data_IF_568438079045
#
_entry.id   IF_568438079045
#
_cell.length_a   1.000
_cell.length_b   1.000
_cell.length_c   1.000
_cell.angle_alpha   90.00
_cell.angle_beta   90.00
_cell.angle_gamma   90.00
#
_symmetry.space_group_name_H-M   'P 1'
#
loop_
_entity.id
_entity.type
_entity.pdbx_description
1 polymer ?
#
# COMPACT_ATOMS: atom_id res chain seq x y z
N UNK A 1 -17.49 -29.80 8.80
CA UNK A 1 -17.52 -28.68 8.01
C UNK A 1 -16.14 -27.91 7.37
N UNK A 2 -16.09 -28.06 6.26
CA UNK A 2 -14.79 -28.05 5.62
C UNK A 2 -14.42 -25.97 5.85
N UNK A 3 -13.45 -25.93 6.55
CA UNK A 3 -12.63 -24.87 6.87
C UNK A 3 -11.78 -24.55 6.09
N UNK A 4 -11.89 -25.05 4.84
CA UNK A 4 -11.17 -25.04 3.35
C UNK A 4 -11.60 -24.35 2.44
N UNK A 5 -11.24 -23.37 1.71
CA UNK A 5 -11.59 -22.84 0.75
C UNK A 5 -10.78 -22.78 -0.81
N UNK A 6 -11.28 -23.67 -1.86
CA UNK A 6 -10.28 -23.43 -2.79
C UNK A 6 -10.22 -21.91 -3.72
N UNK A 7 -9.05 -21.91 -3.92
CA UNK A 7 -8.74 -20.63 -5.00
C UNK A 7 -7.52 -21.25 -5.81
N UNK A 8 -7.49 -20.42 -7.14
CA UNK A 8 -6.69 -20.15 -8.17
C UNK A 8 -5.88 -18.68 -8.18
N UNK A 9 -4.85 -19.54 -7.90
CA UNK A 9 -3.30 -18.93 -8.59
C UNK A 9 -3.34 -18.17 -10.07
N UNK A 10 -2.99 -17.43 -10.16
CA UNK A 10 -2.66 -17.21 -11.68
C UNK A 10 -0.63 -16.65 -11.71
N UNK A 11 -0.28 -16.87 -13.05
CA UNK A 11 1.07 -16.44 -13.38
C UNK A 11 1.88 -14.60 -12.85
N UNK A 12 1.07 -14.08 -12.73
CA UNK A 12 1.08 -12.40 -12.15
C UNK A 12 1.29 -12.68 -10.85
N UNK A 13 0.68 -13.39 -9.94
CA UNK A 13 0.53 -13.61 -8.18
C UNK A 13 -0.83 -12.96 -8.18
N UNK A 14 -1.94 -13.34 -8.59
CA UNK A 14 -3.41 -12.61 -8.44
C UNK A 14 -3.96 -14.60 -7.79
N UNK A 15 -4.25 -14.51 -6.53
CA UNK A 15 -5.55 -15.40 -6.19
C UNK A 15 -7.32 -14.60 -6.72
N UNK A 16 -7.17 -15.98 -6.95
CA UNK A 16 -8.94 -15.93 -7.58
C UNK A 16 -9.80 -16.74 -6.64
N UNK A 17 -10.57 -16.16 -6.04
CA UNK A 17 -11.88 -16.53 -5.29
C UNK A 17 -13.13 -17.39 -6.31
N UNK A 18 -13.48 -18.63 -5.56
CA UNK A 18 -14.44 -19.37 -6.31
C UNK A 18 -15.80 -18.56 -5.77
N UNK A 19 -16.81 -18.59 -6.84
CA UNK A 19 -18.31 -17.92 -6.37
C UNK A 19 -19.01 -18.67 -4.64
N UNK A 20 -17.83 -19.94 -4.40
CA UNK A 20 -18.69 -20.31 -2.90
C UNK A 20 -17.38 -19.01 -1.54
N UNK A 21 -16.05 -18.93 -2.33
CA UNK A 21 -15.62 -18.41 -1.18
C UNK A 21 -16.12 -16.90 -1.11
N UNK A 22 -16.21 -16.28 -2.17
CA UNK A 22 -16.79 -14.97 -2.42
C UNK A 22 -18.16 -14.82 -1.28
N UNK A 23 -19.01 -15.68 -1.26
CA UNK A 23 -20.39 -15.81 -0.62
C UNK A 23 -19.96 -15.79 0.83
N UNK A 24 -19.02 -16.92 1.31
CA UNK A 24 -18.79 -17.38 2.31
C UNK A 24 -17.64 -16.31 3.42
N UNK A 25 -16.79 -15.32 2.58
CA UNK A 25 -16.28 -13.82 2.68
C UNK A 25 -16.87 -12.86 2.83
N UNK A 26 -18.18 -13.16 2.33
CA UNK A 26 -18.78 -11.60 1.97
C UNK A 26 -17.97 -10.79 1.09
N UNK A 27 -17.63 -10.97 0.09
CA UNK A 27 -16.60 -10.21 -0.81
C UNK A 27 -17.25 -9.21 -1.24
N UNK A 28 -18.62 -9.48 -1.86
CA UNK A 28 -18.89 -8.22 -2.37
C UNK A 28 -19.58 -7.01 -1.43
N UNK A 29 -19.70 -7.58 -0.13
CA UNK A 29 -20.04 -6.57 1.03
C UNK A 29 -18.49 -5.91 1.82
N UNK A 30 -17.24 -6.65 1.26
CA UNK A 30 -16.30 -6.24 2.18
C UNK A 30 -15.22 -6.15 0.98
N UNK A 31 -15.36 -5.36 -0.09
CA UNK A 31 -14.59 -5.12 -0.81
C UNK A 31 -12.83 -4.76 -0.92
N UNK A 32 -12.38 -5.16 0.06
CA UNK A 32 -11.51 -4.11 1.00
C UNK A 32 -10.49 -5.37 1.29
N UNK A 33 -9.36 -5.88 1.39
CA UNK A 33 -8.73 -6.44 2.41
C UNK A 33 -7.38 -6.58 3.15
N UNK A 34 -7.50 -6.64 4.24
CA UNK A 34 -5.83 -6.53 5.23
C UNK A 34 -5.79 -8.26 4.90
N UNK A 35 -3.92 -7.92 4.50
CA UNK A 35 -3.31 -8.79 4.67
C UNK A 35 -1.89 -9.13 5.63
N UNK A 36 -1.87 -10.06 6.18
CA UNK A 36 -0.69 -10.19 7.30
C UNK A 36 -0.24 -11.49 6.60
N UNK A 37 1.46 -11.01 7.37
CA UNK A 37 2.21 -12.11 7.19
C UNK A 37 2.90 -12.82 8.17
N UNK A 38 3.30 -14.26 8.33
CA UNK A 38 3.75 -14.91 9.23
C UNK A 38 5.19 -15.29 8.51
N UNK A 39 6.02 -14.67 8.67
CA UNK A 39 7.21 -14.74 7.88
C UNK A 39 8.03 -15.84 8.41
N UNK A 40 8.19 -16.34 9.93
CA UNK A 40 8.64 -17.55 10.36
C UNK A 40 7.29 -18.84 10.49
N UNK A 41 6.54 -18.77 10.16
CA UNK A 41 5.66 -20.12 10.31
C UNK A 41 5.32 -20.17 8.27
N UNK A 42 5.60 -18.84 7.75
CA UNK A 42 5.20 -18.90 6.13
C UNK A 42 3.71 -18.84 6.06
N UNK A 43 3.23 -18.07 6.60
CA UNK A 43 1.59 -18.24 6.26
C UNK A 43 1.61 -16.73 5.71
N UNK A 44 0.44 -16.63 4.81
CA UNK A 44 -0.57 -15.59 4.73
C UNK A 44 -1.90 -15.49 5.18
N UNK A 45 -1.92 -14.48 5.97
CA UNK A 45 -3.15 -14.47 6.32
C UNK A 45 -4.52 -12.93 5.33
N UNK A 46 -5.82 -13.99 4.81
CA UNK A 46 -6.21 -12.25 4.48
C UNK A 46 -7.41 -12.09 5.37
N UNK A 47 -8.05 -11.03 5.56
CA UNK A 47 -9.20 -10.83 6.58
C UNK A 47 -9.83 -9.56 5.32
N UNK A 48 -11.33 -10.01 4.71
CA UNK A 48 -12.05 -9.15 4.05
C UNK A 48 -12.94 -8.30 5.47
N UNK A 49 -12.42 -7.02 4.90
CA UNK A 49 -13.12 -5.75 5.23
C UNK A 49 -13.54 -4.52 4.19
N UNK A 50 -14.72 -3.81 5.09
CA UNK A 50 -15.43 -2.76 4.29
C UNK A 50 -14.89 -1.21 4.09
N UNK A 51 -13.90 -1.26 5.38
CA UNK A 51 -13.15 0.43 5.51
C UNK A 51 -11.85 0.08 4.88
N UNK A 52 -11.89 1.24 3.77
CA UNK A 52 -10.64 1.53 3.28
C UNK A 52 -9.76 1.91 4.06
N UNK A 53 -8.62 1.09 4.36
CA UNK A 53 -7.28 1.87 4.34
C UNK A 53 -6.30 2.11 3.40
N UNK A 54 -5.00 2.83 3.99
CA UNK A 54 -4.25 3.02 3.17
C UNK A 54 -3.35 1.49 2.69
N UNK A 55 -3.59 1.01 3.95
CA UNK A 55 -2.59 -0.25 3.42
C UNK A 55 -3.80 -1.72 2.82
N UNK A 56 -5.05 -0.92 2.78
CA UNK A 56 -5.61 -2.65 1.81
C UNK A 56 -5.41 -2.61 0.59
N UNK A 57 -5.75 -3.80 0.37
CA UNK A 57 -5.55 -4.92 -0.75
C UNK A 57 -7.59 -4.59 -1.51
N UNK A 58 -7.33 -4.15 -2.74
CA UNK A 58 -8.66 -4.61 -3.45
C UNK A 58 -8.94 -5.89 -3.64
N UNK A 59 -10.16 -6.25 -3.33
CA UNK A 59 -10.97 -7.42 -4.50
C UNK A 59 -11.33 -6.98 -5.64
N UNK A 60 -10.58 -7.03 -6.81
CA UNK A 60 -11.12 -6.74 -7.84
C UNK A 60 -12.01 -7.84 -8.64
N UNK A 61 -12.98 -7.03 -9.23
CA UNK A 61 -14.19 -8.03 -9.92
C UNK A 61 -13.34 -8.85 -11.23
N UNK A 62 -13.68 -10.18 -11.57
CA UNK A 62 -13.56 -10.35 -12.27
C UNK A 62 -14.09 -11.67 -12.76
N UNK A 63 -15.05 -12.02 -13.91
CA UNK A 63 -16.03 -12.38 -14.56
C UNK A 63 -17.06 -12.65 -13.17
N UNK A 64 -17.26 -13.74 -13.10
CA UNK A 64 -18.44 -14.23 -11.69
C UNK A 64 -17.70 -13.75 -10.52
N UNK A 65 -16.66 -13.93 -10.37
CA UNK A 65 -15.56 -13.92 -8.98
C UNK A 65 -14.65 -12.50 -9.08
N UNK A 66 -13.89 -12.82 -7.78
CA UNK A 66 -13.14 -11.50 -7.71
C UNK A 66 -11.43 -12.14 -7.26
N UNK A 67 -10.68 -11.23 -7.65
CA UNK A 67 -8.85 -11.10 -7.68
C UNK A 67 -8.52 -10.28 -6.88
N UNK A 68 -7.66 -10.69 -6.01
CA UNK A 68 -6.42 -10.13 -5.04
C UNK A 68 -4.99 -10.39 -4.72
N UNK A 69 -4.37 -9.22 -5.32
CA UNK A 69 -2.54 -9.12 -5.74
C UNK A 69 -2.13 -9.98 -4.27
N UNK A 70 -1.51 -11.37 -4.69
CA UNK A 70 -0.99 -12.00 -3.20
C UNK A 70 0.54 -12.16 -3.60
N UNK A 71 1.08 -11.56 -4.44
CA UNK A 71 2.58 -11.79 -4.91
C UNK A 71 3.64 -11.37 -4.10
N UNK A 72 3.05 -10.02 -3.69
CA UNK A 72 4.41 -9.25 -2.61
C UNK A 72 3.92 -10.14 -1.60
N UNK A 73 2.66 -10.51 -0.99
CA UNK A 73 2.72 -11.16 0.27
C UNK A 73 3.48 -12.43 0.09
N UNK A 74 3.57 -13.19 -0.98
CA UNK A 74 4.28 -14.52 -1.13
C UNK A 74 5.61 -14.37 -1.41
N UNK A 75 6.26 -13.06 -1.76
CA UNK A 75 7.74 -12.95 -1.68
C UNK A 75 8.17 -12.92 -0.54
N UNK A 76 7.67 -12.16 -0.02
CA UNK A 76 7.85 -11.73 2.02
C UNK A 76 8.17 -13.13 3.13
N UNK A 77 7.25 -14.15 2.53
CA UNK A 77 6.91 -15.00 3.16
C UNK A 77 7.61 -16.11 2.27
N UNK A 78 8.72 -16.38 1.72
CA UNK A 78 9.69 -16.79 0.29
C UNK A 78 8.93 -18.02 0.06
N UNK A 79 7.35 -18.00 -0.79
CA UNK A 79 6.78 -18.45 -1.43
C UNK A 79 7.02 -18.27 -2.62
N UNK A 80 6.96 -19.32 -3.51
CA UNK A 80 6.85 -18.73 -5.44
C UNK A 80 5.47 -19.02 -5.82
N UNK A 81 5.40 -17.92 -6.61
CA UNK A 81 4.29 -17.81 -7.40
C UNK A 81 3.95 -18.83 -8.69
N UNK A 82 3.47 -19.95 -8.09
CA UNK A 82 3.23 -21.03 -8.94
C UNK A 82 1.49 -20.96 -9.49
N UNK A 83 1.34 -21.20 -10.83
CA UNK A 83 -0.04 -21.37 -11.03
C UNK A 83 -0.75 -22.41 -10.99
N UNK A 84 -2.31 -22.56 -10.60
CA UNK A 84 -2.73 -23.79 -10.18
C UNK A 84 -3.77 -23.44 -9.12
N UNK A 85 -4.43 -24.90 -8.50
CA UNK A 85 -5.44 -24.93 -7.42
C UNK A 85 -4.53 -25.06 -6.32
N UNK A 86 -5.30 -24.02 -5.18
CA UNK A 86 -4.89 -24.09 -4.26
C UNK A 86 -5.79 -23.75 -2.88
N UNK A 87 -5.55 -24.46 -1.37
CA UNK A 87 -6.48 -24.21 -0.50
C UNK A 87 -6.14 -23.34 0.57
N UNK A 88 -6.85 -22.35 0.61
CA UNK A 88 -7.05 -21.73 2.36
C UNK A 88 -7.57 -22.10 3.46
N UNK A 89 -7.10 -21.79 4.20
CA UNK A 89 -7.68 -22.51 5.81
C UNK A 89 -8.55 -21.11 6.66
N UNK A 90 -9.81 -21.04 6.90
CA UNK A 90 -10.78 -20.06 7.51
C UNK A 90 -9.97 -20.47 8.39
N UNK A 91 -10.42 -19.38 9.24
CA UNK A 91 -9.22 -19.20 10.76
C UNK A 91 -10.24 -17.84 11.37
N UNK A 92 -11.55 -18.46 12.59
CA UNK A 92 -12.11 -17.06 12.33
C UNK A 92 -12.97 -16.28 11.24
N UNK A 93 -12.52 -15.05 11.21
CA UNK A 93 -12.43 -14.30 10.32
C UNK A 93 -11.53 -13.65 9.05
N UNK A 94 -10.72 -14.92 8.87
CA UNK A 94 -9.62 -14.65 8.08
C UNK A 94 -9.13 -15.70 7.49
N UNK A 95 -8.68 -15.86 5.75
CA UNK A 95 -8.81 -17.22 5.20
C UNK A 95 -6.81 -17.15 4.97
N UNK A 96 -6.65 -18.53 5.85
CA UNK A 96 -4.43 -18.24 5.74
C UNK A 96 -4.31 -19.21 4.91
N UNK A 97 -3.30 -18.85 3.76
CA UNK A 97 -2.53 -19.34 2.88
C UNK A 97 -1.16 -19.69 3.87
N UNK A 98 -1.03 -21.01 3.48
CA UNK A 98 0.33 -21.81 3.99
C UNK A 98 0.85 -22.77 2.90
N UNK A 99 0.62 -22.92 1.74
CA UNK A 99 1.08 -23.76 0.57
C UNK A 99 0.15 -24.92 0.65
N UNK A 100 1.28 -25.79 0.36
CA UNK A 100 0.75 -27.17 0.20
C UNK A 100 1.22 -28.17 1.72
N UNK A 101 2.10 -27.38 2.41
CA UNK A 101 1.97 -27.87 3.71
C UNK A 101 1.18 -27.65 4.78
N UNK A 102 0.39 -28.20 6.09
CA UNK A 102 -0.02 -27.35 7.11
C UNK A 102 0.95 -27.04 8.17
N UNK A 103 1.02 -25.80 8.04
CA UNK A 103 1.74 -24.86 8.68
C UNK A 103 1.30 -24.52 9.82
N UNK A 104 1.54 -25.21 11.00
CA UNK A 104 0.79 -24.19 12.26
C UNK A 104 1.21 -22.66 12.17
N UNK A 105 0.53 -21.52 13.25
CA UNK A 105 1.18 -20.29 13.58
C UNK A 105 2.30 -20.61 14.35
N UNK A 106 3.72 -19.86 14.37
CA UNK A 106 5.11 -19.73 14.78
C UNK A 106 5.80 -18.09 15.04
N UNK A 107 4.90 -17.17 14.31
CA UNK A 107 5.28 -15.89 14.05
C UNK A 107 3.79 -14.81 14.70
N UNK A 108 4.41 -13.90 14.75
CA UNK A 108 3.70 -12.90 15.48
C UNK A 108 2.89 -12.42 13.32
N UNK A 109 1.22 -11.92 13.52
CA UNK A 109 0.97 -11.38 12.08
C UNK A 109 1.67 -10.00 12.26
N UNK A 110 2.18 -10.01 10.91
CA UNK A 110 2.43 -8.43 10.92
C UNK A 110 1.82 -7.92 9.40
N UNK A 111 1.55 -6.94 9.52
CA UNK A 111 0.60 -6.32 8.05
C UNK A 111 1.27 -6.09 7.56
N UNK A 112 1.41 -6.46 5.81
CA UNK A 112 1.54 -6.63 5.14
C UNK A 112 0.90 -5.11 3.88
N UNK A 113 1.37 -3.98 3.50
CA UNK A 113 0.87 -3.11 3.09
C UNK A 113 0.83 -2.99 1.47
N UNK A 114 -0.31 -3.13 1.34
CA UNK A 114 -0.72 -2.55 -0.01
C UNK A 114 0.36 -1.21 -0.71
N UNK A 115 1.35 -1.60 -1.77
CA UNK A 115 1.29 -0.57 -2.75
C UNK A 115 0.79 0.04 -3.31
N UNK A 116 -0.43 -0.25 -3.89
CA UNK A 116 -1.02 0.38 -5.10
C UNK A 116 -2.34 0.50 -4.23
N UNK A 117 -2.81 0.86 -2.65
CA UNK A 117 -3.78 1.28 -2.03
C UNK A 117 -5.24 2.01 -2.64
N UNK A 118 -5.94 1.37 -2.25
CA UNK A 118 -7.12 0.94 -3.26
C UNK A 118 -8.38 2.66 -3.06
N UNK A 119 -7.04 3.06 -4.51
CA UNK A 119 -7.79 4.67 -4.52
C UNK A 119 -8.20 5.69 -3.70
N UNK A 120 -7.08 5.63 -2.84
CA UNK A 120 -6.48 6.03 -1.68
C UNK A 120 -5.18 7.32 -2.63
N UNK A 121 -4.82 8.64 -2.74
CA UNK A 121 -3.71 9.22 -3.27
C UNK A 121 -2.78 9.12 -2.32
N UNK A 122 -2.21 8.29 -2.92
CA UNK A 122 -0.37 8.27 -1.85
C UNK A 122 0.60 8.97 -2.50
N UNK A 123 1.24 9.60 -1.33
CA UNK A 123 2.78 9.81 -2.29
C UNK A 123 3.64 9.21 -1.32
N UNK A 124 5.36 8.95 -2.04
CA UNK A 124 6.06 8.46 -1.33
C UNK A 124 7.49 9.35 -1.35
N UNK A 125 8.17 9.27 -0.54
CA UNK A 125 9.76 9.87 -0.28
C UNK A 125 10.02 8.78 -0.35
N UNK A 126 11.41 8.60 -1.28
CA UNK A 126 12.80 7.54 -1.33
C UNK A 126 13.67 8.06 -0.24
N UNK A 127 14.90 7.22 -0.35
CA UNK A 127 15.51 6.98 0.58
C UNK A 127 16.59 8.77 0.09
N UNK A 128 16.55 8.86 -1.36
CA UNK A 128 17.63 10.38 -1.95
C UNK A 128 16.61 11.27 -1.29
N UNK A 129 15.11 11.27 -0.87
CA UNK A 129 14.58 12.69 -0.63
C UNK A 129 13.54 13.06 -2.05
N UNK A 130 13.61 11.95 -2.78
CA UNK A 130 12.91 12.53 -4.24
C UNK A 130 10.97 12.43 -3.46
N UNK A 131 10.22 13.27 -3.61
CA UNK A 131 8.96 12.91 -3.45
C UNK A 131 8.27 12.61 -4.75
N UNK A 132 7.49 10.90 -4.93
CA UNK A 132 7.46 10.84 -6.00
C UNK A 132 5.17 10.51 -5.63
N UNK A 133 3.97 11.25 -6.54
CA UNK A 133 2.92 11.25 -6.91
C UNK A 133 3.06 9.87 -7.38
N UNK A 134 1.48 9.37 -6.67
CA UNK A 134 1.62 8.02 -7.13
C UNK A 134 0.48 9.08 -8.90
N UNK A 135 -0.23 7.87 -9.91
CA UNK A 135 -0.77 8.26 -11.17
C UNK A 135 -1.93 8.76 -10.76
N UNK A 136 -2.51 8.42 -9.37
CA UNK A 136 -3.61 9.24 -8.95
C UNK A 136 -3.66 10.52 -8.58
N UNK A 137 -2.82 11.06 -8.21
CA UNK A 137 -1.94 11.97 -7.47
C UNK A 137 -1.63 12.94 -8.50
N UNK A 138 -0.98 12.74 -9.64
CA UNK A 138 -0.17 13.81 -10.27
C UNK A 138 -1.59 13.79 -11.41
N UNK A 139 -2.24 12.72 -12.03
CA UNK A 139 -3.73 13.30 -12.37
C UNK A 139 -4.81 14.01 -11.91
N UNK A 140 -5.00 13.71 -10.53
CA UNK A 140 -5.82 14.77 -9.74
C UNK A 140 -5.00 16.10 -9.45
N UNK A 141 -4.14 16.33 -9.85
CA UNK A 141 -3.15 17.79 -9.98
C UNK A 141 -3.00 18.28 -10.79
N UNK A 142 -3.17 17.60 -12.03
CA UNK A 142 -2.59 17.83 -13.51
C UNK A 142 -1.31 18.17 -13.59
N UNK A 143 -0.38 17.63 -13.14
CA UNK A 143 1.40 17.80 -13.20
C UNK A 143 1.74 18.16 -14.65
N UNK A 144 1.49 17.84 -15.41
CA UNK A 144 1.63 18.10 -16.57
C UNK A 144 1.67 19.47 -17.45
N UNK A 145 0.32 20.07 -16.78
CA UNK A 145 0.17 21.44 -16.45
C UNK A 145 0.94 22.40 -15.51
N UNK A 146 1.02 21.77 -14.31
CA UNK A 146 1.25 22.60 -13.47
C UNK A 146 2.67 21.75 -12.72
N UNK A 147 3.72 22.05 -12.85
CA UNK A 147 4.52 21.49 -13.40
C UNK A 147 6.06 21.98 -12.33
N UNK A 148 5.01 22.76 -11.25
CA UNK A 148 6.18 23.46 -10.69
C UNK A 148 5.22 23.60 -9.03
N UNK A 149 5.80 23.32 -7.89
CA UNK A 149 5.36 23.30 -6.61
C UNK A 149 5.78 24.78 -5.70
N UNK A 150 4.98 24.77 -4.58
CA UNK A 150 5.61 25.50 -3.84
C UNK A 150 5.35 24.62 -2.66
N UNK A 151 6.19 24.77 -1.40
CA UNK A 151 5.81 23.90 -0.29
C UNK A 151 5.94 24.57 0.89
N UNK A 152 5.09 24.63 1.80
CA UNK A 152 4.69 24.96 3.01
C UNK A 152 4.75 23.66 4.08
N UNK A 153 5.17 24.50 5.15
CA UNK A 153 5.22 23.37 6.25
C UNK A 153 5.13 23.52 7.42
N UNK A 154 3.76 23.24 8.15
CA UNK A 154 3.24 23.09 9.40
C UNK A 154 4.59 22.69 10.76
N UNK A 155 5.00 22.76 11.47
CA UNK A 155 5.95 22.40 12.22
C UNK A 155 5.03 21.45 13.08
N UNK A 156 4.14 22.65 13.71
CA UNK A 156 3.01 21.91 15.21
C UNK A 156 2.59 20.56 14.57
N UNK A 157 1.75 20.57 13.27
CA UNK A 157 0.75 19.47 12.95
C UNK A 157 2.17 18.24 12.23
N UNK A 158 3.43 18.51 12.06
CA UNK A 158 4.34 17.68 11.04
C UNK A 158 3.36 17.81 9.77
N UNK A 159 3.11 18.51 9.38
CA UNK A 159 2.67 18.30 7.32
C UNK A 159 2.71 19.12 6.79
N UNK A 160 3.47 18.70 5.57
CA UNK A 160 3.48 19.75 4.07
C UNK A 160 1.94 20.03 3.75
N UNK A 161 1.73 21.16 3.15
CA UNK A 161 0.93 21.59 2.09
C UNK A 161 1.95 21.86 0.62
N UNK A 162 1.63 21.16 -0.34
CA UNK A 162 2.12 21.36 -1.43
C UNK A 162 1.52 22.12 -2.48
N UNK A 163 1.23 23.58 -2.76
CA UNK A 163 0.66 24.00 -3.59
C UNK A 163 1.29 23.87 -5.51
N UNK A 164 0.57 23.06 -6.06
CA UNK A 164 0.84 23.26 -7.34
C UNK A 164 0.75 24.24 -8.33
N UNK A 165 1.55 24.44 -9.33
CA UNK A 165 1.65 25.97 -10.35
C UNK A 165 2.63 25.65 -11.16
N UNK A 166 2.80 26.59 -12.41
CA UNK A 166 3.38 26.96 -13.75
C UNK A 166 4.31 27.69 -13.26
N UNK A 167 4.42 28.62 -11.83
CA UNK A 167 5.43 29.53 -11.10
C UNK A 167 5.93 29.46 -9.51
N UNK A 168 6.36 27.55 -9.46
CA UNK A 168 6.91 27.65 -8.12
C UNK A 168 8.18 27.60 -8.29
N UNK A 169 8.69 26.90 -7.00
CA UNK A 169 10.02 26.93 -7.12
C UNK A 169 10.85 25.10 -6.75
N UNK A 170 9.74 24.27 -6.73
CA UNK A 170 10.56 23.18 -6.77
C UNK A 170 9.61 22.37 -8.38
N UNK A 171 10.78 22.39 -8.76
CA UNK A 171 10.14 21.70 -10.14
C UNK A 171 9.51 19.96 -10.40
N UNK A 172 8.02 19.66 -10.77
CA UNK A 172 7.72 18.40 -10.88
C UNK A 172 8.03 17.92 -12.28
N UNK A 173 8.60 16.48 -12.51
CA UNK A 173 8.69 15.80 -13.68
C UNK A 173 7.59 14.93 -13.67
N UNK A 174 6.58 14.79 -14.65
CA UNK A 174 5.60 14.06 -14.92
C UNK A 174 5.69 13.14 -16.05
N UNK A 175 5.60 11.51 -15.84
CA UNK A 175 5.96 10.54 -16.65
C UNK A 175 4.18 9.46 -16.82
N UNK A 176 3.97 8.83 -17.91
CA UNK A 176 2.90 8.34 -17.33
C UNK A 176 2.27 7.90 -16.41
N UNK A 177 3.55 7.25 -15.53
CA UNK A 177 2.87 6.19 -14.38
C UNK A 177 2.88 6.52 -13.01
N UNK A 178 3.59 8.01 -12.89
CA UNK A 178 3.94 8.98 -11.69
C UNK A 178 4.29 10.55 -12.16
N UNK A 179 4.05 11.32 -11.14
CA UNK A 179 5.44 12.21 -10.89
C UNK A 179 6.26 12.38 -9.88
N UNK A 180 6.88 13.30 -9.92
CA UNK A 180 8.27 13.09 -8.80
C UNK A 180 8.80 14.44 -9.12
N UNK A 181 9.52 14.67 -8.12
CA UNK A 181 10.39 16.01 -7.46
C UNK A 181 11.64 15.91 -6.50
N UNK A 182 12.81 17.01 -6.93
CA UNK A 182 13.54 16.42 -5.58
C UNK A 182 13.06 17.62 -4.26
N UNK A 183 12.87 16.51 -3.24
CA UNK A 183 12.27 16.96 -2.06
C UNK A 183 13.29 16.90 -1.11
N UNK A 184 14.66 17.17 -0.98
CA UNK A 184 15.29 16.54 0.12
C UNK A 184 16.01 18.09 0.17
N UNK A 185 16.13 19.05 -0.39
CA UNK A 185 16.03 20.31 0.17
C UNK A 185 15.13 20.66 1.18
N UNK A 186 14.02 20.68 0.93
CA UNK A 186 13.07 20.84 1.61
C UNK A 186 12.46 20.23 2.74
N UNK A 187 13.05 19.02 2.87
CA UNK A 187 13.04 17.91 4.16
C UNK A 187 14.78 18.85 5.00
N UNK A 188 15.11 19.18 4.78
CA UNK A 188 16.61 19.40 5.40
C UNK A 188 16.53 20.62 6.09
N UNK A 189 15.73 21.77 5.42
CA UNK A 189 14.97 23.10 5.80
C UNK A 189 14.47 23.03 6.69
N UNK A 190 13.89 21.63 7.23
CA UNK A 190 13.01 22.23 8.16
C UNK A 190 13.40 20.97 9.48
N UNK A 191 14.54 20.33 9.23
CA UNK A 191 15.28 19.51 10.11
C UNK A 191 14.73 17.98 10.10
N UNK A 192 13.91 17.61 9.08
CA UNK A 192 13.76 16.51 8.81
C UNK A 192 14.70 15.59 7.94
N UNK A 193 15.08 14.59 8.86
CA UNK A 193 16.24 13.39 7.87
C UNK A 193 15.45 12.35 6.85
N UNK A 194 16.53 12.19 5.78
CA UNK A 194 15.86 11.42 5.08
C UNK A 194 15.38 10.30 5.67
N UNK A 195 14.17 9.37 5.00
CA UNK A 195 13.85 8.29 5.33
C UNK A 195 14.76 7.50 4.88
N UNK A 196 15.64 6.16 5.85
CA UNK A 196 16.26 5.43 5.19
C UNK A 196 15.79 4.11 4.08
N UNK A 197 14.11 4.16 4.20
CA UNK A 197 13.39 3.14 3.50
C UNK A 197 12.93 4.40 2.84
N UNK A 198 12.14 3.72 1.07
CA UNK A 198 10.83 4.44 1.24
C UNK A 198 9.72 4.85 2.12
N UNK A 199 9.32 6.41 2.54
CA UNK A 199 8.23 6.24 3.42
C UNK A 199 7.11 6.49 2.20
N UNK A 200 5.63 5.82 2.77
CA UNK A 200 4.82 6.13 2.15
C UNK A 200 3.78 6.90 3.19
N UNK A 201 2.98 7.84 2.54
CA UNK A 201 1.76 8.24 3.40
C UNK A 201 0.85 8.45 2.32
N UNK A 202 -0.66 8.55 3.37
CA UNK A 202 -1.74 8.93 2.25
C UNK A 202 -1.39 11.05 1.93
N UNK A 203 -1.85 11.02 0.76
CA UNK A 203 -2.27 12.60 0.81
C UNK A 203 -3.97 12.89 0.73
N UNK A 204 -4.18 13.94 1.43
CA UNK A 204 -5.53 14.55 0.52
C UNK A 204 -4.88 15.65 -0.45
N UNK A 205 -6.03 15.72 -1.71
CA UNK A 205 -6.36 17.06 -2.57
C UNK A 205 -7.09 17.43 -2.56
N UNK A 206 -7.20 19.22 -2.61
CA UNK A 206 -8.00 19.93 -2.83
C UNK A 206 -7.40 20.79 -4.11
N UNK A 207 -8.01 20.38 -5.36
CA UNK A 207 -8.08 21.30 -6.23
C UNK A 207 -6.42 20.95 -6.49
N UNK A 208 -5.53 21.80 -7.07
CA UNK A 208 -4.38 22.12 -7.25
C UNK A 208 -3.17 22.14 -5.61
N UNK A 209 -3.81 21.54 -4.36
CA UNK A 209 -2.99 21.96 -3.64
C UNK A 209 -2.76 20.02 -2.70
N UNK A 210 -2.05 19.62 -2.43
CA UNK A 210 -1.79 18.36 -1.54
C UNK A 210 -1.32 18.46 -0.66
N UNK A 211 -1.87 17.70 0.89
CA UNK A 211 -1.36 17.87 1.94
C UNK A 211 -0.81 16.60 2.57
N UNK A 212 0.30 16.13 3.22
CA UNK A 212 0.56 14.96 3.66
C UNK A 212 1.37 15.11 5.21
N UNK A 213 1.24 14.42 5.83
CA UNK A 213 1.92 14.15 7.15
C UNK A 213 3.43 13.50 7.26
N UNK A 214 4.30 14.23 7.73
CA UNK A 214 5.48 13.38 7.78
C UNK A 214 5.54 13.16 9.68
N UNK A 215 4.72 13.32 10.28
CA UNK A 215 4.96 12.84 12.05
C UNK A 215 5.13 11.31 12.04
N UNK A 216 4.59 10.52 11.36
CA UNK A 216 5.47 9.20 11.31
C UNK A 216 6.81 8.89 10.87
N UNK A 217 7.09 9.61 9.74
CA UNK A 217 8.76 9.51 9.41
C UNK A 217 9.73 9.95 10.69
N UNK A 218 8.91 11.23 11.22
CA UNK A 218 9.51 11.92 12.20
C UNK A 218 9.94 10.72 14.01
N UNK A 219 9.26 10.06 13.66
CA UNK A 219 8.77 9.33 14.71
C UNK A 219 9.50 8.33 14.80
N UNK A 220 9.86 7.36 13.58
CA UNK A 220 10.36 6.38 13.17
C UNK A 220 11.94 6.76 13.67
N UNK A 221 12.36 8.39 13.03
CA UNK A 221 13.49 8.56 13.27
C UNK A 221 14.27 8.67 14.57
N UNK A 222 13.35 8.76 15.28
CA UNK A 222 13.50 9.59 17.09
C UNK A 222 13.69 8.10 17.61
N UNK A 223 12.85 6.83 17.60
CA UNK A 223 12.82 5.32 17.87
C UNK A 223 14.44 5.01 17.22
N UNK A 224 14.73 5.60 16.32
CA UNK A 224 16.11 5.00 15.40
C UNK A 224 17.43 5.74 16.27
N UNK A 225 16.84 6.86 16.85
CA UNK A 225 18.51 7.85 17.45
C UNK A 225 18.52 7.37 19.38
N UNK A 226 17.14 6.72 19.66
CA UNK A 226 16.93 6.23 20.96
C UNK A 226 17.59 4.62 21.11
N UNK A 227 18.49 4.47 20.28
CA UNK A 227 19.09 2.35 20.13
C UNK A 227 20.31 2.81 19.88
#
# INVERSE_FOLDING_TARGET
MENKITIKMDIRGFIRFSNQAVKDLKIDKNPYADVEIDTVGKRIAVTPTKTLKTTSFRFMPNGAGYLLYFKGAMNNTGFQVVPGAYTMVKEGNRVVFSGNAPAKKKGSWELFPCRNSVGIPMLSIDSRGTIIFDKRSCTALETAKNDTMVAEYDASKKMFKLTFSKKGFINVRTIASHANASFMGTLSSHGIALPTKSYRTECKIAGKVVTFSVAPLIAEQKKAKAK
#
